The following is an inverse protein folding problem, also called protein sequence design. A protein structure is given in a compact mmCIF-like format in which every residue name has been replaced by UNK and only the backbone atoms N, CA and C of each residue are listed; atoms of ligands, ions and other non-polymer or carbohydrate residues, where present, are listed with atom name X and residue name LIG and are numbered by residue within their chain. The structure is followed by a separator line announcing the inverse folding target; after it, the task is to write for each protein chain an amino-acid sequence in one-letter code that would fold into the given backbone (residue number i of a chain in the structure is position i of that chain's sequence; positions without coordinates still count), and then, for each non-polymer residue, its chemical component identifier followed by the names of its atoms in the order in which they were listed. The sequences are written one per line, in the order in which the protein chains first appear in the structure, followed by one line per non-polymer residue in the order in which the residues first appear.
data_IF_523097040573
#
_entry.id   IF_523097040573
#
_cell.length_a   1.000
_cell.length_b   1.000
_cell.length_c   1.000
_cell.angle_alpha   90.00
_cell.angle_beta   90.00
_cell.angle_gamma   90.00
#
_symmetry.space_group_name_H-M   'P 1'
#
loop_
_entity.id
_entity.type
_entity.pdbx_description
1 polymer ?
#
# COMPACT_ATOMS: atom_id res chain seq x y z
N UNK A 1 -8.70 8.37 -0.33
CA UNK A 1 -6.88 9.27 0.12
C UNK A 1 -6.17 9.44 -0.83
N UNK A 2 -5.78 10.79 -1.72
CA UNK A 2 -4.73 11.10 -2.34
C UNK A 2 -3.41 10.11 -2.55
N UNK A 3 -2.71 9.41 -3.30
CA UNK A 3 -1.56 8.62 -3.07
C UNK A 3 -0.76 9.42 -2.50
N UNK A 4 -0.32 11.28 -2.66
CA UNK A 4 -0.05 11.94 -1.76
C UNK A 4 0.22 12.13 -0.10
N UNK A 5 -0.87 11.51 0.00
CA UNK A 5 -1.12 11.10 1.59
C UNK A 5 -0.30 9.86 2.45
N UNK A 6 0.23 9.18 1.62
CA UNK A 6 1.11 8.11 2.32
C UNK A 6 2.11 8.61 2.72
N UNK A 7 2.92 7.65 3.39
CA UNK A 7 3.74 7.89 4.02
C UNK A 7 5.26 7.52 2.71
N UNK A 8 6.09 7.99 2.59
CA UNK A 8 7.00 7.43 1.76
C UNK A 8 7.78 6.17 2.54
N UNK A 9 8.19 5.29 1.29
CA UNK A 9 9.21 4.08 1.49
C UNK A 9 10.25 4.65 2.77
N UNK A 10 10.20 3.85 3.66
CA UNK A 10 11.01 4.17 4.48
C UNK A 10 12.76 4.25 4.22
N UNK A 11 12.86 3.46 3.06
CA UNK A 11 14.40 2.65 2.66
C UNK A 11 14.98 3.68 2.22
N UNK A 12 13.84 4.12 0.86
CA UNK A 12 14.77 4.70 -0.63
C UNK A 12 13.80 5.92 -0.66
N UNK A 13 12.54 6.64 -0.05
CA UNK A 13 12.02 7.73 0.06
C UNK A 13 11.15 8.33 -0.97
N UNK A 14 11.25 7.16 -1.71
CA UNK A 14 9.71 6.97 -3.18
C UNK A 14 8.53 6.91 -2.65
N UNK A 15 7.53 7.70 -3.29
CA UNK A 15 5.96 7.58 -3.01
C UNK A 15 5.98 6.17 -3.33
N UNK A 16 5.02 5.29 -2.81
CA UNK A 16 4.34 4.02 -3.12
C UNK A 16 3.42 4.09 -4.15
N UNK A 17 3.19 3.11 -4.71
CA UNK A 17 2.25 2.87 -5.66
C UNK A 17 1.27 1.78 -5.85
N UNK A 18 0.03 2.26 -6.24
CA UNK A 18 -1.21 1.24 -5.70
C UNK A 18 -0.83 0.28 -7.15
N UNK A 19 -0.93 -1.06 -6.77
CA UNK A 19 -0.51 -2.27 -7.88
C UNK A 19 -2.10 -2.71 -8.00
N UNK A 20 -3.12 -2.36 -7.91
CA UNK A 20 -4.22 -2.47 -8.36
C UNK A 20 -5.14 -3.10 -9.60
N UNK A 21 -5.65 -4.12 -9.66
CA UNK A 21 -6.04 -4.66 -10.73
C UNK A 21 -7.87 -4.99 -10.45
N UNK A 22 -8.62 -4.46 -11.30
CA UNK A 22 -9.85 -4.49 -11.17
C UNK A 22 -10.27 -5.98 -12.27
N UNK A 23 -10.98 -7.16 -11.85
CA UNK A 23 -11.35 -8.32 -13.11
C UNK A 23 -13.26 -7.67 -13.76
N UNK A 24 -13.19 -8.44 -14.63
CA UNK A 24 -14.73 -8.01 -14.89
C UNK A 24 -16.13 -8.19 -14.32
N UNK A 25 -15.77 -8.81 -13.06
CA UNK A 25 -16.78 -9.18 -11.78
C UNK A 25 -17.06 -7.47 -11.07
N UNK A 26 -16.42 -6.90 -11.41
CA UNK A 26 -15.47 -6.19 -10.87
C UNK A 26 -14.93 -5.74 -9.18
N UNK A 27 -13.91 -6.74 -9.53
CA UNK A 27 -13.42 -7.17 -8.01
C UNK A 27 -12.51 -6.64 -8.18
N UNK A 28 -11.79 -5.83 -6.75
CA UNK A 28 -10.21 -5.71 -7.28
C UNK A 28 -9.44 -5.95 -6.43
N UNK A 29 -8.47 -6.40 -6.81
CA UNK A 29 -7.42 -7.34 -6.17
C UNK A 29 -5.55 -6.08 -6.40
N UNK A 30 -4.69 -7.05 -5.68
CA UNK A 30 -3.66 -6.33 -5.65
C UNK A 30 -3.02 -5.31 -4.32
N UNK A 31 -2.26 -4.89 -4.64
CA UNK A 31 -1.69 -3.93 -3.41
C UNK A 31 -1.41 -3.16 -3.66
N UNK A 32 -0.22 -2.02 -2.44
CA UNK A 32 0.43 -0.93 -2.22
C UNK A 32 1.87 -1.12 -2.28
N UNK A 33 2.48 -0.50 -2.70
CA UNK A 33 4.62 -0.76 -2.61
C UNK A 33 4.89 0.13 -3.48
N UNK A 34 6.38 -0.23 -2.95
CA UNK A 34 7.73 0.67 -3.26
C UNK A 34 7.42 0.56 -4.69
N UNK A 35 7.87 1.33 -5.63
CA UNK A 35 8.54 1.03 -6.82
C UNK A 35 9.22 -0.01 -6.69
N UNK A 36 10.65 0.48 -6.41
CA UNK A 36 11.92 -0.68 -6.02
C UNK A 36 11.58 -1.77 -4.82
N UNK A 37 10.03 -1.91 -5.14
CA UNK A 37 9.64 -3.47 -4.08
C UNK A 37 10.94 -3.62 -2.67
N UNK A 38 10.90 -2.19 -1.98
CA UNK A 38 11.52 -2.77 -0.62
C UNK A 38 10.63 -3.41 0.44
N UNK A 39 9.00 -2.45 0.22
CA UNK A 39 7.96 -3.07 0.76
C UNK A 39 6.85 -3.04 0.05
N UNK A 40 5.96 -4.09 0.44
CA UNK A 40 4.76 -3.93 0.38
C UNK A 40 3.62 -4.34 1.34
N UNK A 41 2.59 -3.81 0.96
CA UNK A 41 0.89 -4.23 1.46
C UNK A 41 0.53 -5.05 0.12
N UNK A 42 -0.44 -6.25 0.43
CA UNK A 42 -1.39 -6.75 -0.34
C UNK A 42 -2.73 -6.57 0.43
N UNK A 43 -3.57 -7.26 -0.27
CA UNK A 43 -4.89 -7.33 -0.49
C UNK A 43 -5.54 -8.74 0.33
N UNK A 44 -5.99 -9.20 1.35
CA UNK A 44 -6.18 -10.47 2.03
C UNK A 44 -7.52 -11.09 1.50
N UNK A 45 -7.90 -10.41 -0.10
CA UNK A 45 -9.13 -10.48 -0.82
C UNK A 45 -9.63 -9.05 -1.55
N UNK A 46 -10.47 -10.39 -2.33
CA UNK A 46 -10.97 -9.02 -3.85
C UNK A 46 -11.61 -8.18 -2.46
N UNK A 47 -11.71 -6.51 -2.86
CA UNK A 47 -12.24 -5.82 -2.72
C UNK A 47 -13.37 -5.43 -3.57
N UNK A 48 -14.38 -4.76 -3.16
CA UNK A 48 -15.52 -4.08 -3.77
C UNK A 48 -15.56 -3.42 -5.17
N UNK A 49 -13.76 -2.25 -4.79
CA UNK A 49 -14.01 -1.13 -5.41
C UNK A 49 -12.60 -0.79 -5.37
N UNK A 50 -12.01 -0.21 -6.26
CA UNK A 50 -10.88 0.19 -6.30
C UNK A 50 -10.56 1.76 -4.47
N UNK A 51 -11.45 2.59 -4.56
CA UNK A 51 -11.49 2.79 -3.06
C UNK A 51 -11.80 2.22 -1.94
N UNK A 52 -12.76 1.02 -2.08
CA UNK A 52 -12.44 0.00 -0.87
C UNK A 52 -10.93 -0.33 -0.26
N UNK A 53 -10.69 -0.95 -1.60
CA UNK A 53 -8.65 -1.64 -2.21
C UNK A 53 -7.95 -0.57 -1.40
N UNK A 54 -8.00 0.75 -1.54
CA UNK A 54 -6.79 1.96 -0.98
C UNK A 54 -7.57 2.19 0.38
N UNK A 55 -8.65 2.04 0.65
CA UNK A 55 -8.95 2.29 2.18
C UNK A 55 -8.50 1.04 3.04
N UNK A 56 -8.26 -0.04 2.69
CA UNK A 56 -8.11 -1.19 3.55
C UNK A 56 -6.39 -1.34 3.34
N UNK A 57 -5.80 -0.74 2.18
CA UNK A 57 -4.38 -0.20 1.52
C UNK A 57 -3.58 0.09 2.39
N UNK A 58 -3.98 1.53 2.49
CA UNK A 58 -3.61 3.00 3.28
C UNK A 58 -3.30 2.71 4.78
N UNK A 59 -3.78 2.29 5.75
CA UNK A 59 -3.89 1.84 6.81
C UNK A 59 -2.47 1.22 7.37
N UNK A 60 -3.00 -0.29 6.46
CA UNK A 60 -1.49 -1.24 6.88
C UNK A 60 -0.16 -0.78 6.16
N UNK A 61 -0.46 0.16 5.23
CA UNK A 61 1.14 0.66 4.71
C UNK A 61 1.43 1.79 5.46
N UNK A 62 1.00 2.59 6.41
CA UNK A 62 1.26 3.54 6.89
C UNK A 62 2.02 2.59 8.67
N UNK A 63 1.06 1.39 9.33
CA UNK A 63 1.48 0.44 10.41
C UNK A 63 2.46 0.24 9.64
N UNK A 64 2.91 -0.57 8.19
CA UNK A 64 3.99 -1.14 7.82
C UNK A 64 5.34 0.09 8.24
N UNK A 65 4.77 1.23 7.32
CA UNK A 65 6.26 2.06 7.27
C UNK A 65 6.81 2.62 9.01
N UNK A 66 5.75 2.69 9.63
CA UNK A 66 6.03 3.46 11.26
C UNK A 66 6.86 2.52 11.96
N UNK A 67 6.53 0.84 11.49
CA UNK A 67 7.29 -0.37 12.14
C UNK A 67 8.42 -0.46 11.94
N UNK A 68 8.54 -0.08 10.44
CA UNK A 68 9.95 0.01 9.69
C UNK A 68 10.89 1.59 10.20
N UNK A 69 10.47 2.12 10.77
CA UNK A 69 11.07 3.39 11.45
C UNK A 69 11.48 3.62 12.60
N UNK A 70 10.31 2.59 13.38
CA UNK A 70 10.60 2.46 14.86
C UNK A 70 12.00 1.14 14.67
N UNK A 71 11.98 0.44 13.79
CA UNK A 71 12.97 -0.90 13.76
C UNK A 71 14.17 0.08 13.46
N UNK A 72 14.49 0.80 12.91
CA UNK A 72 15.56 1.28 12.48
C UNK A 72 16.50 2.14 13.70
N UNK A 73 15.48 2.29 14.80
CA UNK A 73 16.65 2.74 16.51
C UNK A 73 17.29 1.86 16.84
N UNK A 74 18.67 0.89 15.85
CA UNK A 74 19.66 0.01 17.06
C UNK A 74 20.38 0.52 16.60
#
# INVERSE_FOLDING_TARGET
MKQNELPRCPECGNMPEYALKSNHMGWVWGGLKCPYDHYRVSLNGPAGSCAQAEKRLAPQWIELVKKANQGASK
#
